data_IF_831432566505
#
_entry.id   IF_831432566505
#
_cell.length_a   1.000
_cell.length_b   1.000
_cell.length_c   1.000
_cell.angle_alpha   90.00
_cell.angle_beta   90.00
_cell.angle_gamma   90.00
#
_symmetry.space_group_name_H-M   'P 1'
#
loop_
_entity.id
_entity.type
_entity.pdbx_description
1 polymer ?
#
# COMPACT_ATOMS: atom_id res chain seq x y z
N UNK A 1 -15.52 -11.44 -23.13
CA UNK A 1 -14.30 -10.64 -22.62
C UNK A 1 -12.96 -10.70 -22.92
N UNK A 2 -11.79 -10.61 -23.43
CA UNK A 2 -10.57 -10.87 -23.57
C UNK A 2 -10.17 -11.17 -22.46
N UNK A 3 -9.16 -12.41 -22.90
CA UNK A 3 -8.42 -13.51 -21.78
C UNK A 3 -7.11 -12.81 -21.91
N UNK A 4 -7.02 -11.73 -20.93
CA UNK A 4 -5.45 -10.98 -21.25
C UNK A 4 -4.49 -12.13 -20.60
N UNK A 5 -4.39 -13.58 -20.42
CA UNK A 5 -3.41 -14.43 -20.14
C UNK A 5 -3.06 -14.22 -18.95
N UNK A 6 -3.83 -13.74 -17.45
CA UNK A 6 -3.19 -13.51 -16.64
C UNK A 6 -3.01 -14.30 -15.62
N UNK A 7 -1.87 -14.87 -15.02
CA UNK A 7 -1.28 -16.00 -15.05
C UNK A 7 -0.92 -15.69 -13.05
N UNK A 8 -1.78 -15.93 -11.87
CA UNK A 8 -1.58 -15.57 -10.65
C UNK A 8 -0.80 -16.96 -9.88
N UNK A 9 0.05 -17.02 -9.11
CA UNK A 9 0.22 -17.88 -8.57
C UNK A 9 0.80 -17.67 -7.01
N UNK A 10 0.45 -16.60 -6.72
CA UNK A 10 1.06 -15.97 -5.72
C UNK A 10 -0.53 -14.74 -5.08
N UNK A 11 -1.21 -14.90 -3.95
CA UNK A 11 -1.98 -14.17 -3.75
C UNK A 11 -1.78 -13.96 -1.76
N UNK A 12 -1.72 -12.85 -1.51
CA UNK A 12 -2.23 -12.36 -0.42
C UNK A 12 -3.60 -12.05 0.41
N UNK A 13 -4.26 -12.71 1.39
CA UNK A 13 -5.36 -12.79 1.76
C UNK A 13 -4.89 -12.18 3.37
N UNK A 14 -5.80 -10.39 3.99
CA UNK A 14 -5.79 -9.94 4.94
C UNK A 14 -7.09 -9.41 5.22
N UNK A 15 -8.64 -9.73 4.74
CA UNK A 15 -9.15 -9.63 5.26
C UNK A 15 -10.61 -10.80 5.24
N UNK A 16 -10.89 -10.81 6.32
CA UNK A 16 -11.89 -11.80 7.27
C UNK A 16 -12.94 -12.41 5.84
N UNK A 17 -13.21 -13.39 5.75
CA UNK A 17 -14.05 -14.28 4.64
C UNK A 17 -13.95 -13.61 3.28
N UNK A 18 -12.40 -13.42 2.95
CA UNK A 18 -11.88 -13.13 1.81
C UNK A 18 -10.85 -14.78 1.43
N UNK A 19 -10.71 -15.51 1.86
CA UNK A 19 -10.02 -16.72 1.48
C UNK A 19 -10.56 -17.04 0.37
N UNK A 20 -12.35 -17.81 0.65
CA UNK A 20 -12.66 -18.55 -0.60
C UNK A 20 -12.95 -17.99 -2.04
N UNK A 21 -13.46 -16.24 -2.03
CA UNK A 21 -13.24 -15.41 -3.02
C UNK A 21 -11.53 -15.86 -3.70
N UNK A 22 -10.35 -15.71 -2.93
CA UNK A 22 -9.25 -15.77 -3.57
C UNK A 22 -8.69 -16.67 -3.77
N UNK A 23 -9.04 -18.00 -3.36
CA UNK A 23 -9.05 -19.27 -4.08
C UNK A 23 -9.67 -19.41 -5.38
N UNK A 24 -11.18 -19.44 -5.27
CA UNK A 24 -11.86 -19.04 -6.85
C UNK A 24 -10.85 -18.07 -7.61
N UNK A 25 -10.49 -17.22 -7.38
CA UNK A 25 -9.41 -16.68 -8.60
C UNK A 25 -8.19 -17.06 -8.79
N UNK A 26 -7.57 -17.77 -7.82
CA UNK A 26 -6.33 -18.41 -8.25
C UNK A 26 -6.58 -19.59 -8.68
N UNK A 27 -7.94 -20.50 -8.81
CA UNK A 27 -8.06 -21.69 -9.29
C UNK A 27 -8.49 -21.50 -10.38
N UNK A 28 -8.76 -20.23 -11.15
CA UNK A 28 -8.76 -19.87 -12.37
C UNK A 28 -7.86 -19.33 -13.35
N UNK A 29 -6.97 -18.60 -12.51
CA UNK A 29 -5.73 -17.60 -13.48
C UNK A 29 -4.57 -18.72 -12.65
N UNK A 30 -4.25 -19.50 -12.13
CA UNK A 30 -2.99 -20.40 -11.50
C UNK A 30 -3.04 -21.50 -12.73
N UNK A 31 -3.29 -21.77 -13.68
CA UNK A 31 -3.22 -22.68 -14.54
C UNK A 31 -2.67 -23.94 -13.77
N UNK A 32 -1.78 -24.93 -14.27
CA UNK A 32 -1.42 -25.76 -13.73
C UNK A 32 -0.39 -25.54 -12.25
N UNK A 33 0.07 -24.51 -12.25
CA UNK A 33 1.35 -24.45 -11.73
C UNK A 33 0.71 -24.38 -10.09
N UNK A 34 1.47 -24.61 -9.00
CA UNK A 34 1.35 -24.33 -7.78
C UNK A 34 1.03 -23.18 -7.16
N UNK A 35 -0.05 -22.59 -6.53
CA UNK A 35 0.08 -21.21 -5.91
C UNK A 35 -0.33 -21.09 -4.32
N UNK A 36 0.62 -20.26 -4.09
CA UNK A 36 0.68 -19.54 -2.97
C UNK A 36 -0.36 -18.79 -1.94
N UNK A 37 -0.92 -19.03 -0.75
CA UNK A 37 -1.93 -17.69 -0.23
C UNK A 37 -0.66 -17.47 0.76
N UNK A 38 -0.65 -16.29 1.04
CA UNK A 38 -0.66 -15.87 2.40
C UNK A 38 -1.77 -15.04 2.99
N UNK A 39 -2.42 -16.16 3.98
CA UNK A 39 -3.45 -15.97 4.88
C UNK A 39 -3.08 -15.07 6.31
N UNK A 40 -3.66 -13.91 6.52
CA UNK A 40 -3.53 -13.02 8.04
C UNK A 40 -4.50 -12.60 8.24
N UNK A 41 -5.37 -13.61 9.34
CA UNK A 41 -6.78 -13.17 9.50
C UNK A 41 -6.41 -12.28 11.00
N UNK A 42 -7.44 -12.06 11.27
CA UNK A 42 -8.01 -11.07 12.23
C UNK A 42 -7.18 -12.06 13.18
N UNK A 43 -6.64 -11.76 14.78
CA UNK A 43 -6.74 -12.24 15.80
C UNK A 43 -7.67 -12.94 16.80
N UNK A 44 -7.85 -14.09 17.04
CA UNK A 44 -9.01 -14.85 17.26
C UNK A 44 -9.73 -14.49 18.50
N UNK A 45 -10.62 -14.79 19.10
CA UNK A 45 -10.93 -14.57 20.31
C UNK A 45 -10.73 -15.54 21.05
N UNK A 46 -10.01 -15.53 22.53
CA UNK A 46 -9.82 -16.24 23.03
C UNK A 46 -7.85 -17.10 23.06
N UNK A 47 -7.56 -15.96 21.94
CA UNK A 47 -6.03 -16.45 22.11
C UNK A 47 -5.26 -16.45 23.08
N UNK A 48 -4.53 -17.22 22.94
CA UNK A 48 -3.59 -17.29 24.38
C UNK A 48 -2.83 -16.29 24.61
N UNK A 49 -2.42 -16.34 26.29
CA UNK A 49 -2.03 -14.65 26.43
C UNK A 49 -1.03 -15.37 27.73
N UNK A 50 0.04 -14.39 27.92
CA UNK A 50 0.71 -14.48 29.20
C UNK A 50 0.58 -13.65 29.81
N UNK A 51 0.46 -13.54 31.90
CA UNK A 51 0.48 -12.79 32.08
C UNK A 51 1.48 -11.40 32.12
N UNK A 52 1.00 -10.34 32.38
CA UNK A 52 1.14 -9.08 32.05
C UNK A 52 1.98 -9.14 30.35
N UNK A 53 0.75 -9.48 29.79
CA UNK A 53 1.27 -9.33 27.89
C UNK A 53 0.16 -8.71 27.23
N UNK A 54 0.24 -7.63 26.78
CA UNK A 54 -0.72 -7.01 25.66
C UNK A 54 -0.56 -7.58 24.08
N UNK A 55 -1.76 -8.41 23.60
CA UNK A 55 -1.74 -9.16 22.16
C UNK A 55 -2.57 -8.27 21.28
N UNK A 56 -2.09 -7.52 20.59
CA UNK A 56 -2.73 -6.80 19.54
C UNK A 56 -2.63 -6.98 17.67
N UNK A 57 -3.73 -7.27 17.45
CA UNK A 57 -3.75 -7.95 16.14
C UNK A 57 -3.50 -5.88 15.20
N UNK A 58 -2.37 -6.42 14.78
CA UNK A 58 -1.99 -4.71 13.95
C UNK A 58 -2.86 -4.21 13.01
N UNK A 59 -4.08 -3.54 13.75
CA UNK A 59 -4.96 -3.25 12.18
C UNK A 59 -5.69 -1.81 12.93
N UNK A 60 -5.71 -0.45 12.09
CA UNK A 60 -5.96 0.26 12.41
C UNK A 60 -7.53 0.48 13.30
N UNK A 61 -7.60 1.12 13.96
CA UNK A 61 -9.03 1.70 14.91
C UNK A 61 -9.95 1.99 13.95
N UNK A 62 -11.00 1.12 14.38
CA UNK A 62 -12.46 1.04 13.03
C UNK A 62 -12.98 2.18 13.39
N UNK A 63 -12.81 3.39 14.83
CA UNK A 63 -13.81 4.14 15.34
C UNK A 63 -13.16 5.26 14.52
N UNK A 64 -13.71 6.08 13.21
CA UNK A 64 -13.30 6.72 12.85
C UNK A 64 -12.63 7.92 13.47
N UNK A 65 -13.09 8.82 14.31
CA UNK A 65 -12.30 9.68 14.93
C UNK A 65 -10.87 9.42 15.43
N UNK A 66 -10.74 8.31 16.30
CA UNK A 66 -9.92 7.58 16.87
C UNK A 66 -8.37 7.31 15.66
N UNK A 67 -9.04 6.69 14.33
CA UNK A 67 -8.62 6.44 13.25
C UNK A 67 -7.77 8.21 12.66
N UNK A 68 -8.43 8.37 12.40
CA UNK A 68 -8.26 10.05 11.90
C UNK A 68 -7.45 10.65 12.40
N UNK A 69 -7.39 10.58 13.86
CA UNK A 69 -6.23 11.32 14.97
C UNK A 69 -5.04 10.73 14.50
N UNK A 70 -4.72 9.31 14.49
CA UNK A 70 -3.76 8.31 14.80
C UNK A 70 -2.53 8.74 13.61
N UNK A 71 -3.86 9.15 12.59
CA UNK A 71 -3.19 9.35 10.72
C UNK A 71 -3.04 10.48 10.68
N UNK A 72 -3.21 11.19 11.75
CA UNK A 72 -2.86 13.22 11.86
C UNK A 72 -1.14 12.85 12.65
N UNK A 73 -1.74 12.04 13.57
CA UNK A 73 -0.20 11.92 14.45
C UNK A 73 0.96 11.48 14.30
N UNK A 74 0.69 10.56 13.13
CA UNK A 74 1.68 9.88 12.06
C UNK A 74 2.13 10.15 10.71
N UNK A 75 1.37 11.21 10.17
CA UNK A 75 1.54 11.76 8.30
C UNK A 75 1.78 13.44 9.21
N UNK A 76 1.76 14.16 10.39
CA UNK A 76 1.94 15.61 10.66
C UNK A 76 2.81 16.01 11.81
N UNK A 77 2.50 14.16 12.44
CA UNK A 77 3.74 14.22 13.94
C UNK A 77 4.59 13.58 13.46
N UNK A 78 4.58 12.53 13.78
CA UNK A 78 6.02 11.43 13.58
C UNK A 78 6.89 11.89 12.15
N UNK A 79 6.20 11.39 10.90
CA UNK A 79 6.73 11.42 10.12
C UNK A 79 7.49 12.75 9.43
N UNK A 80 6.37 13.54 9.60
CA UNK A 80 6.89 15.25 9.16
C UNK A 80 7.98 15.52 9.88
N UNK A 81 8.60 15.19 11.12
CA UNK A 81 9.64 15.54 12.49
C UNK A 81 10.87 14.35 11.90
N UNK A 82 10.65 13.46 11.44
CA UNK A 82 11.25 12.41 10.88
C UNK A 82 12.27 12.35 9.61
N UNK A 83 11.57 13.37 8.61
CA UNK A 83 11.65 13.60 7.25
C UNK A 83 12.30 14.73 7.48
N UNK A 84 12.04 15.91 8.36
CA UNK A 84 12.72 17.09 8.71
C UNK A 84 14.29 16.96 9.40
N UNK A 85 14.07 16.16 10.60
CA UNK A 85 15.55 15.38 10.71
C UNK A 85 16.76 14.99 10.26
N UNK A 86 15.43 14.17 8.87
CA UNK A 86 16.69 13.28 8.23
C UNK A 86 16.92 11.53 9.04
N UNK A 87 15.78 11.85 10.27
CA UNK A 87 15.80 9.82 10.72
C UNK A 87 15.08 9.13 9.94
N UNK A 88 14.21 10.01 8.99
CA UNK A 88 13.42 9.15 8.03
C UNK A 88 14.07 9.70 7.18
N UNK A 89 14.46 8.44 5.91
CA UNK A 89 14.78 8.69 4.73
C UNK A 89 13.56 7.96 3.71
N UNK A 90 13.29 8.77 2.59
CA UNK A 90 11.93 8.38 1.68
C UNK A 90 13.24 7.11 0.84
N UNK A 91 12.26 6.42 0.39
CA UNK A 91 12.46 5.35 -0.36
C UNK A 91 11.53 4.75 -1.35
N UNK A 92 11.92 4.66 -2.46
CA UNK A 92 13.23 5.05 -3.61
C UNK A 92 13.42 6.47 -3.61
N UNK A 93 14.27 6.85 -3.50
CA UNK A 93 14.59 8.25 -4.13
C UNK A 93 13.58 8.66 -5.17
N UNK A 94 13.39 10.27 -4.66
CA UNK A 94 12.14 10.82 -5.28
C UNK A 94 13.07 11.62 -6.78
N UNK A 95 12.44 11.44 -7.96
CA UNK A 95 12.89 12.46 -9.20
C UNK A 95 11.49 13.19 -9.58
N UNK A 96 11.82 14.59 -9.72
CA UNK A 96 10.74 15.75 -9.73
C UNK A 96 10.74 15.87 -11.18
N UNK A 97 9.41 15.69 -11.63
CA UNK A 97 9.05 16.36 -13.18
C UNK A 97 9.04 17.67 -13.48
N UNK A 98 8.74 18.35 -14.77
CA UNK A 98 8.02 19.57 -14.45
C UNK A 98 6.48 19.38 -13.74
N UNK A 99 5.91 20.53 -13.53
CA UNK A 99 4.49 20.53 -13.19
C UNK A 99 3.50 20.31 -14.05
N UNK A 100 2.24 20.90 -13.92
CA UNK A 100 1.38 20.09 -14.78
C UNK A 100 1.17 19.36 -15.61
N UNK A 101 -0.03 19.30 -16.40
CA UNK A 101 -0.07 18.74 -17.59
C UNK A 101 1.21 18.00 -18.31
N UNK A 102 2.16 18.86 -18.93
CA UNK A 102 3.51 18.68 -19.49
C UNK A 102 4.28 18.22 -18.48
N UNK A 103 4.05 18.26 -17.02
CA UNK A 103 4.63 17.22 -16.28
C UNK A 103 4.39 16.03 -16.28
N UNK A 104 2.62 15.78 -16.20
CA UNK A 104 2.55 14.19 -16.31
C UNK A 104 2.72 13.40 -17.28
N UNK A 105 2.47 14.23 -18.32
CA UNK A 105 3.35 13.40 -20.01
C UNK A 105 4.13 12.86 -19.80
N UNK A 106 5.19 13.85 -19.46
CA UNK A 106 6.53 13.30 -19.59
C UNK A 106 7.01 12.44 -18.32
N UNK A 107 6.31 12.01 -17.09
CA UNK A 107 6.76 11.10 -16.06
C UNK A 107 5.51 9.82 -16.78
N UNK A 108 4.71 10.01 -17.15
CA UNK A 108 4.15 8.51 -17.83
C UNK A 108 5.04 8.15 -18.62
N UNK A 109 5.91 8.68 -19.42
CA UNK A 109 6.42 8.53 -20.71
C UNK A 109 7.36 7.38 -20.26
N UNK A 110 8.03 8.26 -19.18
CA UNK A 110 9.42 7.53 -18.12
C UNK A 110 8.69 6.59 -17.84
N UNK A 111 7.54 5.83 -17.10
CA UNK A 111 6.77 4.68 -16.73
C UNK A 111 6.54 4.24 -17.98
N UNK A 112 6.06 4.20 -18.78
CA UNK A 112 6.49 3.13 -20.26
C UNK A 112 7.65 2.88 -20.18
N UNK A 113 8.49 3.35 -20.16
CA UNK A 113 9.90 2.58 -20.24
C UNK A 113 10.57 1.41 -19.33
N UNK A 114 9.72 1.68 -18.54
CA UNK A 114 9.92 0.55 -16.93
C UNK A 114 10.31 0.89 -15.83
N UNK A 115 10.84 -0.11 -14.79
CA UNK A 115 10.83 0.17 -13.71
C UNK A 115 12.08 1.07 -12.80
N UNK A 116 12.02 2.20 -12.80
CA UNK A 116 13.17 3.50 -12.75
C UNK A 116 14.10 3.31 -11.11
N UNK A 117 13.33 2.46 -10.53
CA UNK A 117 13.60 2.52 -9.45
C UNK A 117 13.37 3.47 -8.43
N UNK A 118 12.60 4.36 -9.16
CA UNK A 118 12.59 5.95 -8.64
C UNK A 118 11.25 6.25 -8.26
N UNK A 119 10.86 7.27 -7.51
CA UNK A 119 9.24 7.60 -7.24
C UNK A 119 9.41 8.88 -7.75
N UNK A 120 8.77 8.61 -9.24
CA UNK A 120 8.38 10.06 -9.93
C UNK A 120 7.15 10.98 -9.79
N UNK A 121 7.34 12.11 -9.34
CA UNK A 121 6.91 13.28 -8.54
C UNK A 121 6.51 14.00 -9.39
N UNK A 122 4.80 14.55 -9.68
CA UNK A 122 4.81 15.59 -10.57
C UNK A 122 4.48 16.95 -9.70
N UNK A 123 4.69 17.99 -9.62
CA UNK A 123 4.50 18.82 -8.87
C UNK A 123 3.05 19.64 -9.14
N UNK A 124 1.99 20.07 -8.44
CA UNK A 124 0.97 20.32 -8.92
C UNK A 124 1.27 22.06 -9.18
N UNK A 125 0.92 23.02 -10.16
CA UNK A 125 1.02 23.71 -10.15
C UNK A 125 -0.06 25.00 -9.52
N UNK A 126 -0.42 25.63 -8.50
CA UNK A 126 -1.49 26.26 -7.85
C UNK A 126 -1.13 27.67 -8.55
N UNK A 127 -1.88 27.94 -9.57
CA UNK A 127 -1.96 29.39 -10.04
C UNK A 127 -2.88 30.13 -9.16
N UNK A 128 -2.69 30.45 -8.09
CA UNK A 128 -3.11 31.58 -7.30
C UNK A 128 -3.54 32.56 -7.92
N UNK A 129 -4.72 33.13 -8.18
CA UNK A 129 -5.55 34.34 -8.68
C UNK A 129 -5.01 34.93 -7.49
N UNK A 130 -4.20 36.03 -7.18
CA UNK A 130 -4.03 37.34 -6.88
C UNK A 130 -4.58 38.14 -7.62
#
# INVERSE_FOLDING_TARGET
MKKDDVKLHTAHCVVDGALQPTLDILKETKSDAHAKVAHSPLLPEGHPTLDNTQITFNFPSMDETARSKHINEVFNGWLKTGLQSGEVIPSPTIQIEGGGLGGVHAGLDKLKGGVSGTKIVVPVEWIGFC
#
